data_IF_589855888908
#
_entry.id   IF_589855888908
#
_cell.length_a   1.000
_cell.length_b   1.000
_cell.length_c   1.000
_cell.angle_alpha   90.00
_cell.angle_beta   90.00
_cell.angle_gamma   90.00
#
_symmetry.space_group_name_H-M   'P 1'
#
loop_
_entity.id
_entity.type
_entity.pdbx_description
1 polymer ?
#
# COMPACT_ATOMS: atom_id res chain seq x y z
N UNK A 1 -5.51 -5.23 15.47
CA UNK A 1 -4.44 -6.88 15.64
C UNK A 1 -4.58 -7.94 14.79
N UNK A 2 -5.77 -7.76 13.95
CA UNK A 2 -6.89 -8.81 13.19
C UNK A 2 -6.54 -9.04 11.64
N UNK A 3 -6.21 -7.58 11.23
CA UNK A 3 -6.24 -7.93 9.46
C UNK A 3 -4.78 -8.36 9.17
N UNK A 4 -3.79 -8.01 9.77
CA UNK A 4 -2.20 -8.26 9.37
C UNK A 4 -2.22 -10.02 9.03
N UNK A 5 -2.87 -10.61 10.03
CA UNK A 5 -2.46 -12.14 9.85
C UNK A 5 -3.48 -12.58 8.74
N UNK A 6 -4.34 -12.08 8.22
CA UNK A 6 -4.58 -12.93 7.00
C UNK A 6 -4.08 -12.44 5.99
N UNK A 7 -3.07 -11.67 5.99
CA UNK A 7 -3.00 -11.52 4.27
C UNK A 7 -1.50 -12.38 3.76
N UNK A 8 -1.09 -13.19 5.55
CA UNK A 8 0.41 -14.06 5.36
C UNK A 8 -0.08 -15.09 4.58
N UNK A 9 -1.60 -15.67 5.14
CA UNK A 9 -2.22 -17.11 4.31
C UNK A 9 -2.59 -17.08 3.24
N UNK A 10 -2.58 -15.92 2.40
CA UNK A 10 -3.48 -16.39 1.08
C UNK A 10 -2.45 -16.38 0.52
N UNK A 11 -3.28 -17.34 -1.01
CA UNK A 11 -2.42 -18.16 -2.14
C UNK A 11 -2.23 -16.58 -2.79
N UNK A 12 -0.89 -15.93 -2.89
CA UNK A 12 -1.36 -14.18 -3.80
C UNK A 12 0.07 -14.07 -4.40
N UNK A 13 -0.33 -13.70 -5.51
CA UNK A 13 0.60 -13.00 -7.13
C UNK A 13 0.64 -11.89 -6.88
N UNK A 14 1.42 -11.51 -7.77
CA UNK A 14 2.08 -9.53 -7.46
C UNK A 14 2.18 -9.11 -8.73
N UNK A 15 1.46 -8.24 -8.84
CA UNK A 15 1.23 -7.28 -10.02
C UNK A 15 2.59 -6.31 -10.26
N UNK A 16 3.21 -6.57 -11.11
CA UNK A 16 4.69 -5.89 -10.91
C UNK A 16 4.08 -4.36 -11.80
N UNK A 17 5.35 -3.21 -11.53
CA UNK A 17 4.92 -1.81 -12.15
C UNK A 17 4.72 -2.17 -14.09
N UNK A 18 5.69 -3.12 -14.62
CA UNK A 18 5.37 -3.67 -15.98
C UNK A 18 4.21 -4.68 -16.55
N UNK A 19 3.56 -5.02 -15.68
CA UNK A 19 1.85 -5.33 -15.72
C UNK A 19 2.54 -7.17 -15.46
N UNK A 20 3.32 -7.64 -14.96
CA UNK A 20 4.23 -9.33 -14.76
C UNK A 20 3.00 -9.88 -14.27
N UNK A 21 2.42 -11.03 -14.16
CA UNK A 21 2.43 -11.47 -12.72
C UNK A 21 2.81 -12.66 -12.11
N UNK A 22 3.28 -12.07 -11.01
CA UNK A 22 4.34 -13.04 -10.83
C UNK A 22 4.00 -13.83 -8.97
N UNK A 23 4.40 -15.18 -8.79
CA UNK A 23 4.43 -15.77 -7.18
C UNK A 23 5.63 -15.13 -6.50
N UNK A 24 5.40 -15.63 -5.35
CA UNK A 24 6.31 -15.37 -4.13
C UNK A 24 8.20 -15.35 -4.70
N UNK A 25 8.02 -16.82 -5.35
CA UNK A 25 9.06 -17.35 -5.41
C UNK A 25 9.96 -16.36 -7.25
N UNK A 26 8.75 -15.66 -7.82
CA UNK A 26 9.55 -14.48 -8.69
C UNK A 26 9.39 -15.33 -10.00
N UNK A 27 8.31 -17.11 -10.08
CA UNK A 27 7.91 -17.10 -11.41
C UNK A 27 6.80 -17.05 -11.82
N UNK A 28 6.20 -17.16 -13.13
CA UNK A 28 5.12 -16.65 -13.82
C UNK A 28 4.12 -17.08 -12.97
N UNK A 29 2.76 -16.70 -12.08
CA UNK A 29 1.74 -17.09 -11.43
C UNK A 29 0.47 -17.44 -12.25
N UNK A 30 0.02 -18.45 -11.97
CA UNK A 30 -1.78 -18.10 -12.29
C UNK A 30 -2.56 -17.59 -11.59
N UNK A 31 -3.01 -16.11 -11.62
CA UNK A 31 -3.64 -15.38 -11.06
C UNK A 31 -5.26 -15.86 -10.85
N UNK A 32 -5.77 -16.84 -11.38
CA UNK A 32 -7.00 -17.30 -11.08
C UNK A 32 -6.90 -18.35 -10.04
N UNK A 33 -5.51 -18.62 -9.16
CA UNK A 33 -5.48 -19.68 -8.24
C UNK A 33 -5.42 -18.47 -7.02
N UNK A 34 -5.08 -17.19 -7.44
CA UNK A 34 -4.07 -16.30 -6.16
C UNK A 34 -5.77 -15.56 -5.22
N UNK A 35 -5.50 -15.71 -4.18
CA UNK A 35 -6.88 -15.24 -3.48
C UNK A 35 -6.58 -13.78 -4.00
N UNK A 36 -5.62 -13.39 -3.41
CA UNK A 36 -4.94 -11.40 -3.22
C UNK A 36 -3.91 -11.47 -4.55
N UNK A 37 -4.33 -10.13 -5.37
CA UNK A 37 -3.21 -9.64 -6.26
C UNK A 37 -2.53 -8.74 -5.10
N UNK A 38 -1.34 -8.41 -5.55
CA UNK A 38 0.00 -7.54 -4.65
C UNK A 38 0.07 -7.04 -5.47
N UNK A 39 -0.25 -5.31 -5.43
CA UNK A 39 0.32 -4.32 -6.68
C UNK A 39 1.82 -3.78 -5.72
N UNK A 40 2.51 -3.94 -6.61
CA UNK A 40 4.13 -3.52 -6.82
C UNK A 40 3.53 -2.34 -6.12
N UNK A 41 4.56 -1.29 -5.33
CA UNK A 41 4.45 -0.30 -4.51
C UNK A 41 4.78 0.83 -5.52
N UNK A 42 5.40 0.83 -6.70
CA UNK A 42 5.63 1.44 -7.56
C UNK A 42 3.72 2.19 -8.17
N UNK A 43 2.75 1.10 -8.43
CA UNK A 43 1.92 1.45 -8.71
C UNK A 43 0.92 2.19 -7.75
N UNK A 44 0.81 2.42 -6.03
CA UNK A 44 -0.08 2.57 -5.65
C UNK A 44 0.72 4.47 -4.70
N UNK A 45 0.28 4.64 -3.86
CA UNK A 45 -0.10 6.20 -3.62
C UNK A 45 -0.49 5.87 -1.86
N UNK A 46 0.33 6.61 -0.90
CA UNK A 46 0.33 6.30 0.39
C UNK A 46 0.11 7.44 1.31
N UNK A 47 -1.16 7.70 2.21
CA UNK A 47 -0.77 8.40 2.85
C UNK A 47 -1.13 8.01 4.49
N UNK A 48 -1.27 8.35 5.28
CA UNK A 48 -1.39 8.43 6.90
C UNK A 48 -2.56 9.36 7.37
N UNK A 49 -3.74 9.18 7.56
CA UNK A 49 -4.49 10.09 8.24
C UNK A 49 -4.80 10.23 9.73
N UNK A 50 -4.37 11.21 10.08
CA UNK A 50 -4.38 11.57 11.70
C UNK A 50 -5.31 12.17 11.65
N UNK A 51 -6.61 12.02 12.55
CA UNK A 51 -7.71 12.72 13.25
C UNK A 51 -7.64 13.41 14.36
N UNK A 52 -8.43 14.48 13.81
CA UNK A 52 -8.78 15.43 15.38
C UNK A 52 -8.46 14.53 16.35
N UNK A 53 -7.75 15.05 17.64
CA UNK A 53 -7.65 14.86 18.78
C UNK A 53 -10.04 14.56 19.08
N UNK A 54 -10.19 13.56 20.12
CA UNK A 54 -11.32 13.06 20.18
C UNK A 54 -12.67 12.64 19.63
N UNK A 55 -11.77 12.14 18.17
CA UNK A 55 -12.41 11.94 17.50
C UNK A 55 -12.93 10.50 17.33
N UNK A 56 -14.08 9.59 17.82
CA UNK A 56 -14.44 8.19 17.56
C UNK A 56 -13.56 7.88 16.54
N UNK A 57 -13.44 6.51 16.85
CA UNK A 57 -12.67 5.29 15.70
C UNK A 57 -13.50 5.37 14.60
N UNK A 58 -15.05 5.34 14.72
CA UNK A 58 -16.06 5.08 13.44
C UNK A 58 -15.86 6.19 12.36
N UNK A 59 -15.74 7.80 13.61
CA UNK A 59 -16.04 9.01 13.12
C UNK A 59 -14.19 9.05 12.25
N UNK A 60 -13.42 8.77 12.70
CA UNK A 60 -12.29 8.65 11.76
C UNK A 60 -11.80 7.97 10.83
N UNK A 61 -12.82 6.48 10.65
CA UNK A 61 -12.74 5.99 9.50
C UNK A 61 -13.35 6.72 8.24
N UNK A 62 -14.75 7.11 9.08
CA UNK A 62 -15.57 7.85 7.75
C UNK A 62 -14.47 9.07 7.22
N UNK A 63 -14.30 9.89 8.37
CA UNK A 63 -13.60 11.17 7.85
C UNK A 63 -11.94 10.52 7.23
N UNK A 64 -11.17 9.26 6.94
CA UNK A 64 -10.77 8.99 6.00
C UNK A 64 -11.11 8.73 4.88
N UNK A 65 -12.20 7.76 4.67
CA UNK A 65 -12.99 7.61 3.66
C UNK A 65 -13.29 9.20 2.75
N UNK A 66 -13.85 10.24 2.89
CA UNK A 66 -14.00 11.35 2.58
C UNK A 66 -12.57 11.96 2.05
N UNK A 67 -11.87 11.64 2.87
CA UNK A 67 -10.34 11.87 2.41
C UNK A 67 -9.80 11.19 1.40
N UNK A 68 -10.10 10.12 1.52
CA UNK A 68 -9.35 9.00 0.23
C UNK A 68 -10.29 9.46 -1.43
N UNK A 69 -11.25 10.01 -1.05
CA UNK A 69 -12.47 10.59 -2.29
C UNK A 69 -11.69 11.53 -2.83
N UNK A 70 -12.07 12.48 -1.92
CA UNK A 70 -11.36 13.83 -2.22
C UNK A 70 -9.88 14.37 -2.69
N UNK A 71 -9.21 13.54 -2.34
CA UNK A 71 -7.46 13.55 -2.20
C UNK A 71 -7.08 12.61 -3.47
N UNK A 72 -7.81 11.81 -3.92
CA UNK A 72 -6.94 10.47 -4.70
C UNK A 72 -6.30 11.62 -5.49
N UNK A 73 -5.23 10.83 -5.90
CA UNK A 73 -4.06 10.93 -6.96
C UNK A 73 -4.36 10.73 -8.34
N UNK A 74 -5.32 10.33 -8.31
CA UNK A 74 -5.42 9.52 -9.75
C UNK A 74 -6.75 9.93 -9.58
N UNK A 75 -7.40 9.99 -11.59
CA UNK A 75 -8.95 9.91 -12.49
C UNK A 75 -9.75 9.05 -11.65
N UNK A 76 -9.62 7.79 -11.68
CA UNK A 76 -9.97 6.68 -11.50
C UNK A 76 -9.43 6.12 -10.45
N UNK A 77 -9.27 6.62 -9.25
CA UNK A 77 -8.54 5.90 -8.08
C UNK A 77 -9.91 4.80 -7.76
N UNK A 78 -8.89 3.50 -7.27
CA UNK A 78 -9.31 2.78 -5.59
C UNK A 78 -8.26 2.97 -4.50
N UNK A 79 -9.26 2.60 -3.72
CA UNK A 79 -8.19 2.43 -2.62
C UNK A 79 -8.39 1.57 -1.58
N UNK A 80 -7.63 1.43 -0.94
CA UNK A 80 -7.55 0.16 0.77
C UNK A 80 -6.98 1.52 2.00
N UNK A 81 -8.25 1.00 3.21
CA UNK A 81 -8.04 1.91 4.32
C UNK A 81 -8.14 0.91 5.38
N UNK A 82 -6.77 1.06 6.22
CA UNK A 82 -6.36 0.26 7.21
C UNK A 82 -6.49 1.22 8.58
N UNK A 83 -7.75 0.66 9.66
CA UNK A 83 -7.44 1.31 10.65
C UNK A 83 -6.42 1.10 11.72
N UNK A 84 -5.86 1.77 12.32
CA UNK A 84 -4.46 1.82 13.15
C UNK A 84 -5.36 3.03 14.26
N UNK A 85 -4.54 2.67 15.52
CA UNK A 85 -4.88 3.04 16.73
C UNK A 85 -4.77 4.59 17.01
N UNK A 86 -4.08 4.91 16.28
CA UNK A 86 -3.81 6.62 15.92
C UNK A 86 -3.98 7.29 14.54
N UNK A 87 -4.87 6.66 13.94
CA UNK A 87 -5.75 6.69 12.74
C UNK A 87 -5.86 6.01 11.75
N UNK A 88 -5.87 6.29 10.56
CA UNK A 88 -6.39 5.54 9.17
C UNK A 88 -5.17 5.44 8.05
N UNK A 89 -4.77 4.74 8.27
CA UNK A 89 -3.46 4.31 6.50
C UNK A 89 -4.43 4.19 5.85
N UNK A 90 -3.78 5.16 4.32
CA UNK A 90 -4.87 4.96 3.01
C UNK A 90 -3.45 4.67 1.96
N UNK A 91 -3.91 3.70 1.23
CA UNK A 91 -3.37 3.65 0.18
C UNK A 91 -4.53 3.80 -1.34
N UNK A 92 -4.11 4.85 -2.45
CA UNK A 92 -4.81 4.68 -3.58
C UNK A 92 -3.94 3.76 -4.52
N UNK A 93 -4.79 3.45 -5.65
CA UNK A 93 -3.67 2.83 -7.36
C UNK A 93 -4.80 3.52 -8.05
N UNK A 94 -4.18 3.88 -9.28
CA UNK A 94 -5.22 3.61 -10.63
C UNK A 94 -5.58 3.12 -10.57
N UNK A 95 -7.23 2.81 -10.99
CA UNK A 95 -7.50 1.84 -11.30
C UNK A 95 -8.09 1.83 -12.63
N UNK A 96 -7.81 2.24 -13.75
CA UNK A 96 -7.56 2.13 -15.28
C UNK A 96 -6.74 1.95 -15.58
N UNK A 97 -5.40 2.15 -14.62
CA UNK A 97 -3.99 1.72 -15.39
C UNK A 97 -4.25 0.16 -14.78
N UNK A 98 -4.74 -0.18 -13.49
CA UNK A 98 -4.47 -1.42 -12.92
C UNK A 98 -5.34 -2.09 -14.09
N UNK A 99 -6.37 -1.85 -13.95
CA UNK A 99 -7.63 -2.57 -14.83
C UNK A 99 -6.75 -3.09 -16.71
N UNK A 100 -5.99 -2.43 -16.58
CA UNK A 100 -5.67 -2.88 -18.14
C UNK A 100 -4.79 -3.59 -18.20
N UNK A 101 -3.58 -3.33 -16.97
CA UNK A 101 -2.28 -4.24 -16.98
C UNK A 101 -3.03 -5.55 -16.55
N UNK A 102 -4.46 -5.76 -15.66
CA UNK A 102 -4.90 -6.88 -15.49
C UNK A 102 -5.62 -7.87 -16.92
N UNK A 103 -6.03 -6.97 -17.67
CA UNK A 103 -6.65 -7.41 -19.19
C UNK A 103 -5.73 -7.70 -19.66
N UNK A 104 -4.40 -7.71 -19.94
CA UNK A 104 -3.30 -7.68 -21.13
C UNK A 104 -2.89 -8.78 -20.19
N UNK A 105 -3.16 -9.73 -19.30
CA UNK A 105 -2.96 -10.83 -18.78
C UNK A 105 -4.14 -11.81 -19.01
N UNK A 106 -5.27 -11.54 -19.26
CA UNK A 106 -6.53 -12.27 -19.25
C UNK A 106 -7.33 -12.33 -18.08
N UNK A 107 -7.10 -10.92 -17.14
CA UNK A 107 -7.93 -11.21 -15.75
C UNK A 107 -8.55 -9.85 -15.52
N UNK A 108 -9.97 -10.11 -15.28
CA UNK A 108 -10.66 -9.11 -14.82
C UNK A 108 -10.37 -8.27 -13.92
N UNK A 109 -10.82 -6.79 -13.46
CA UNK A 109 -10.51 -6.18 -12.71
C UNK A 109 -11.59 -6.42 -11.40
N UNK A 110 -10.69 -6.61 -10.45
CA UNK A 110 -10.94 -6.85 -9.38
C UNK A 110 -11.00 -6.09 -7.98
N UNK A 111 -11.12 -4.47 -7.36
CA UNK A 111 -10.93 -4.20 -6.73
C UNK A 111 -10.65 -5.10 -5.35
N UNK A 112 -11.43 -5.73 -4.79
CA UNK A 112 -11.92 -6.10 -3.70
C UNK A 112 -10.58 -7.04 -3.21
N UNK A 113 -9.91 -7.84 -4.65
CA UNK A 113 -8.47 -8.75 -4.37
C UNK A 113 -7.57 -7.91 -4.42
N UNK A 114 -7.88 -6.51 -4.51
CA UNK A 114 -6.34 -5.91 -4.42
C UNK A 114 -6.22 -5.46 -3.18
N UNK A 115 -4.06 -5.89 -3.32
CA UNK A 115 -3.63 -5.19 -2.05
C UNK A 115 -2.46 -4.42 -2.42
N UNK A 116 -2.18 -3.57 -1.64
CA UNK A 116 -0.91 -3.13 -2.26
C UNK A 116 0.33 -4.15 -1.18
N UNK A 117 1.60 -4.42 -1.62
CA UNK A 117 2.83 -5.07 -1.26
C UNK A 117 3.03 -5.09 -0.05
N UNK A 118 3.21 -3.70 0.50
CA UNK A 118 3.78 -2.93 1.67
C UNK A 118 2.54 -4.21 2.75
N UNK A 119 1.18 -4.12 2.72
CA UNK A 119 0.69 -5.29 3.81
C UNK A 119 0.81 -6.07 3.95
N UNK A 120 1.45 -7.05 3.08
CA UNK A 120 2.36 -7.99 2.86
C UNK A 120 3.98 -8.37 3.76
N UNK A 121 4.31 -7.32 4.01
CA UNK A 121 5.52 -6.93 5.07
C UNK A 121 5.19 -7.91 6.32
N UNK A 122 5.88 -7.63 7.75
CA UNK A 122 5.69 -7.36 8.99
C UNK A 122 5.46 -6.09 9.25
N UNK A 123 4.55 -6.00 10.11
CA UNK A 123 4.64 -4.64 11.03
C UNK A 123 5.69 -4.52 11.80
N UNK A 124 6.46 -3.54 11.91
CA UNK A 124 7.66 -3.56 12.24
C UNK A 124 7.47 -1.88 13.65
N UNK A 125 8.57 -1.61 14.43
CA UNK A 125 8.89 -0.23 14.77
C UNK A 125 9.93 0.59 14.14
N UNK A 126 9.75 1.92 14.45
CA UNK A 126 11.07 3.26 14.04
C UNK A 126 10.88 2.33 12.43
N UNK A 127 12.09 3.07 11.82
CA UNK A 127 12.54 3.54 10.45
C UNK A 127 13.24 2.25 9.85
N UNK A 128 12.71 1.86 8.81
CA UNK A 128 13.41 0.98 7.82
C UNK A 128 13.31 1.24 5.88
N UNK A 129 14.15 0.73 5.49
CA UNK A 129 14.17 0.52 3.86
C UNK A 129 13.44 -0.84 3.33
N UNK A 130 12.69 -1.37 3.10
CA UNK A 130 12.39 -2.94 2.59
C UNK A 130 12.89 -2.85 1.14
N UNK A 131 13.60 -3.69 0.33
CA UNK A 131 13.07 -3.94 -0.64
C UNK A 131 11.72 -4.35 -1.28
N UNK A 132 11.43 -4.14 -1.73
CA UNK A 132 9.83 -4.48 -2.79
C UNK A 132 10.40 -5.36 -4.12
N UNK A 133 9.02 -5.66 -4.66
CA UNK A 133 8.66 -6.27 -6.10
C UNK A 133 9.87 -5.39 -7.48
N UNK A 134 9.05 -4.03 -7.47
CA UNK A 134 9.75 -3.13 -8.51
C UNK A 134 11.16 -1.71 -8.01
N UNK A 135 11.28 -1.97 -6.53
CA UNK A 135 12.14 -0.94 -5.94
C UNK A 135 12.34 -1.24 -4.41
N UNK A 136 12.28 0.35 -3.70
CA UNK A 136 12.13 0.33 -2.21
C UNK A 136 11.57 1.03 -1.30
N UNK A 137 11.20 0.46 -0.44
CA UNK A 137 9.85 1.12 0.71
C UNK A 137 10.72 2.08 1.73
N UNK A 138 10.88 3.47 1.73
CA UNK A 138 11.26 3.94 3.06
C UNK A 138 9.93 4.01 3.92
N UNK A 139 9.87 3.44 5.38
CA UNK A 139 8.84 3.27 5.82
C UNK A 139 9.42 3.74 7.53
N UNK A 140 8.01 4.73 7.75
CA UNK A 140 8.53 4.56 9.14
C UNK A 140 6.83 4.08 10.01
N UNK A 141 7.38 2.81 11.46
CA UNK A 141 5.84 2.33 11.71
C UNK A 141 6.30 2.91 12.89
N UNK A 142 5.05 3.35 13.73
CA UNK A 142 5.20 3.78 15.16
C UNK A 142 3.35 2.98 15.98
N UNK A 143 3.91 2.45 17.20
CA UNK A 143 2.35 1.51 17.24
C UNK A 143 1.72 0.50 16.82
N UNK A 144 2.46 0.20 15.64
CA UNK A 144 2.42 -1.20 14.88
C UNK A 144 1.51 -0.59 13.82
N UNK A 145 1.38 0.51 13.10
CA UNK A 145 0.98 1.36 12.15
C UNK A 145 1.98 1.84 11.01
N UNK A 146 1.63 1.63 9.95
CA UNK A 146 2.36 2.58 8.65
C UNK A 146 1.97 4.12 9.17
N UNK A 147 3.57 4.90 8.95
CA UNK A 147 3.01 6.30 9.27
C UNK A 147 3.08 7.09 8.42
N UNK A 148 4.63 6.63 7.83
CA UNK A 148 5.17 7.17 6.95
C UNK A 148 5.58 6.31 5.50
N UNK A 149 5.43 6.92 4.37
CA UNK A 149 5.82 5.53 2.90
C UNK A 149 6.05 6.43 2.11
N UNK A 150 7.34 6.20 1.71
CA UNK A 150 7.75 6.93 -0.02
C UNK A 150 8.95 5.71 -0.24
N UNK A 151 8.87 5.80 -1.98
CA UNK A 151 9.04 4.68 -2.55
C UNK A 151 10.07 5.15 -3.89
N UNK A 152 10.46 4.20 -3.97
CA UNK A 152 11.54 4.85 -5.11
C UNK A 152 12.13 3.19 -5.63
N UNK A 153 12.71 3.72 -6.96
CA UNK A 153 13.05 2.19 -7.93
C UNK A 153 14.57 1.89 -7.32
N UNK A 154 15.46 2.64 -6.50
CA UNK A 154 16.51 2.47 -6.27
C UNK A 154 16.73 2.73 -4.94
N UNK A 155 17.72 2.22 -3.75
CA UNK A 155 17.66 2.45 -2.62
C UNK A 155 17.61 3.76 -2.72
N UNK A 156 17.39 4.07 -1.23
CA UNK A 156 17.32 5.61 -0.24
C UNK A 156 18.73 6.18 -0.10
N UNK A 157 19.56 7.17 -0.97
CA UNK A 157 21.03 7.74 -0.61
C UNK A 157 20.95 8.47 1.08
N UNK A 158 21.90 8.89 1.74
CA UNK A 158 21.45 9.22 2.88
C UNK A 158 20.71 10.53 3.09
N UNK A 159 21.03 10.98 1.92
CA UNK A 159 20.33 12.94 1.89
C UNK A 159 18.79 12.39 1.75
N UNK A 160 18.80 11.75 0.85
CA UNK A 160 16.66 11.24 0.47
C UNK A 160 16.14 10.23 1.75
N UNK A 161 16.76 9.72 2.10
CA UNK A 161 16.66 9.22 3.60
C UNK A 161 16.41 10.29 4.84
N UNK A 162 17.28 11.76 5.16
CA UNK A 162 17.11 12.70 5.85
C UNK A 162 15.93 13.64 5.31
N UNK A 163 15.76 13.47 3.96
CA UNK A 163 14.47 14.13 3.62
C UNK A 163 13.44 13.62 3.54
N UNK A 164 12.89 12.28 3.34
CA UNK A 164 12.30 11.53 3.95
C UNK A 164 11.54 11.88 5.31
N UNK A 165 12.84 11.57 6.21
CA UNK A 165 12.51 11.75 7.67
C UNK A 165 12.06 12.76 8.32
N UNK A 166 12.49 13.92 7.83
CA UNK A 166 11.60 15.12 7.65
C UNK A 166 10.37 15.76 7.34
N UNK A 167 9.79 14.62 6.43
CA UNK A 167 7.97 14.74 6.52
C UNK A 167 7.36 14.38 7.54
N UNK A 168 7.89 14.04 8.26
CA UNK A 168 7.35 13.53 10.02
C UNK A 168 7.27 14.52 11.02
N UNK A 169 8.28 15.55 10.90
CA UNK A 169 8.47 16.41 11.38
C UNK A 169 7.50 17.52 11.03
N UNK A 170 6.92 17.52 9.55
CA UNK A 170 6.27 18.49 9.44
C UNK A 170 5.00 18.80 10.08
N UNK A 171 4.09 19.73 10.63
CA UNK A 171 3.51 20.08 11.79
C UNK A 171 2.14 19.64 11.02
#
# INVERSE_FOLDING_TARGET
>A
MAVWTSYRTARTCWLREGGELLDVEGASADPRRARLIALSRGLCRFEFYAPPPGMSGRGALRAARLRAEAFAPFTAADSVLLRAREGVAIWWWDGDRTAALLEAVGIAYDPERLVPETLLQAPAEGWRQVRCADGYEAQYWRAGALRAAAWRRRPFSAEQWAAFAQTLDAP
#
